data_IF_857221922856
#
_entry.id   IF_857221922856
#
_cell.length_a   1.000
_cell.length_b   1.000
_cell.length_c   1.000
_cell.angle_alpha   90.00
_cell.angle_beta   90.00
_cell.angle_gamma   90.00
#
_symmetry.space_group_name_H-M   'P 1'
#
loop_
_entity.id
_entity.type
_entity.pdbx_description
1 polymer ?
#
# COMPACT_ATOMS: atom_id res chain seq x y z
N UNK A 1 13.78 -5.12 -20.72
CA UNK A 1 12.85 -5.07 -21.87
C UNK A 1 12.76 -3.06 -21.91
N UNK A 2 13.20 -2.88 -22.79
CA UNK A 2 12.54 -1.26 -22.53
C UNK A 2 11.81 -0.87 -23.53
N UNK A 3 10.74 -0.12 -22.35
CA UNK A 3 9.67 -0.44 -23.09
C UNK A 3 9.63 1.46 -23.70
N UNK A 4 10.03 1.47 -25.83
CA UNK A 4 10.35 2.61 -25.76
C UNK A 4 9.12 3.62 -26.27
N UNK A 5 7.97 3.21 -25.99
CA UNK A 5 6.54 3.96 -26.18
C UNK A 5 5.47 3.46 -25.31
N UNK A 6 4.51 4.08 -24.57
CA UNK A 6 3.44 3.54 -23.19
C UNK A 6 2.48 3.75 -24.83
N UNK A 7 1.03 3.28 -25.25
CA UNK A 7 -0.07 3.59 -25.73
C UNK A 7 -0.57 3.77 -25.45
N UNK A 8 -0.76 5.41 -26.08
CA UNK A 8 -1.73 6.74 -26.13
C UNK A 8 -1.47 8.09 -25.80
N UNK A 9 -1.73 9.04 -26.00
CA UNK A 9 -1.40 10.43 -26.07
C UNK A 9 -1.36 10.79 -24.66
N UNK A 10 -0.83 10.32 -23.71
CA UNK A 10 -0.93 10.56 -22.22
C UNK A 10 0.35 11.38 -21.64
N UNK A 11 0.07 12.81 -22.29
CA UNK A 11 0.59 13.73 -21.47
C UNK A 11 0.57 13.60 -20.16
N UNK A 12 1.34 13.00 -19.37
CA UNK A 12 0.80 13.14 -17.73
C UNK A 12 1.02 14.84 -17.24
N UNK A 13 -0.16 15.09 -16.26
CA UNK A 13 0.12 16.33 -16.29
C UNK A 13 1.20 16.64 -14.97
N UNK A 14 1.65 17.59 -15.60
CA UNK A 14 2.71 17.97 -15.10
C UNK A 14 2.66 18.13 -13.02
N UNK A 15 3.44 17.55 -12.28
CA UNK A 15 3.36 17.25 -10.93
C UNK A 15 4.30 17.80 -10.03
N UNK A 16 3.85 18.88 -9.33
CA UNK A 16 5.44 19.79 -9.04
C UNK A 16 5.63 18.89 -7.29
N UNK A 17 6.86 18.41 -7.16
CA UNK A 17 6.83 18.00 -5.71
C UNK A 17 7.57 19.37 -4.59
N UNK A 18 7.39 19.05 -3.90
CA UNK A 18 7.88 20.01 -2.82
C UNK A 18 8.35 19.24 -1.57
N UNK A 19 10.19 19.72 -1.08
CA UNK A 19 11.07 18.92 0.03
C UNK A 19 11.20 20.10 1.00
N UNK A 20 11.26 20.13 1.95
CA UNK A 20 11.28 20.98 2.95
C UNK A 20 13.28 20.63 2.94
N UNK A 21 13.46 20.13 2.77
CA UNK A 21 15.08 19.41 3.41
C UNK A 21 15.23 20.99 2.69
N UNK A 22 16.98 21.61 3.36
CA UNK A 22 17.28 22.75 2.47
C UNK A 22 18.31 21.94 1.77
N UNK A 23 19.05 20.80 2.46
CA UNK A 23 20.05 19.84 1.91
C UNK A 23 19.92 19.29 0.49
N UNK A 24 18.57 19.44 0.13
CA UNK A 24 18.10 18.07 -0.86
C UNK A 24 19.17 18.77 -2.67
N UNK A 25 19.37 17.91 -2.34
CA UNK A 25 20.62 17.34 -4.13
C UNK A 25 19.82 16.82 -5.28
N UNK A 26 20.11 17.42 -6.68
CA UNK A 26 20.04 16.52 -7.87
C UNK A 26 20.13 15.17 -7.57
N UNK A 27 21.15 14.21 -6.66
CA UNK A 27 20.86 12.70 -6.99
C UNK A 27 19.95 12.35 -5.67
N UNK A 28 19.20 13.18 -4.69
CA UNK A 28 18.30 13.16 -4.35
C UNK A 28 16.89 13.08 -4.61
N UNK A 29 16.79 13.09 -6.20
CA UNK A 29 15.42 13.48 -6.66
C UNK A 29 14.81 12.37 -7.27
N UNK A 30 15.31 11.19 -7.63
CA UNK A 30 14.96 10.13 -7.95
C UNK A 30 14.56 9.17 -6.25
N UNK A 31 14.59 9.49 -5.39
CA UNK A 31 14.42 9.24 -4.33
C UNK A 31 13.26 9.71 -3.90
N UNK A 32 12.96 10.93 -3.96
CA UNK A 32 11.91 11.54 -4.00
C UNK A 32 10.69 11.26 -4.62
N UNK A 33 11.26 11.49 -5.96
CA UNK A 33 10.27 10.93 -6.82
C UNK A 33 9.55 9.34 -6.37
N UNK A 34 10.44 8.16 -6.18
CA UNK A 34 10.08 7.16 -5.49
C UNK A 34 9.24 7.31 -4.15
N UNK A 35 9.98 7.97 -3.13
CA UNK A 35 8.71 8.38 -2.00
C UNK A 35 7.22 9.14 -2.24
N UNK A 36 7.35 9.72 -3.13
CA UNK A 36 5.42 10.18 -4.11
C UNK A 36 5.03 9.24 -4.55
N UNK A 37 6.31 8.25 -5.38
CA UNK A 37 5.10 7.25 -5.71
C UNK A 37 4.37 5.99 -4.69
N UNK A 38 5.41 5.94 -3.96
CA UNK A 38 4.44 5.06 -2.57
C UNK A 38 3.64 5.78 -1.57
N UNK A 39 3.31 7.22 -2.15
CA UNK A 39 1.86 7.36 -1.41
C UNK A 39 0.64 6.97 -1.91
N UNK A 40 0.95 6.14 -2.80
CA UNK A 40 -0.58 5.41 -3.18
C UNK A 40 -0.22 4.14 -2.34
N UNK A 41 0.57 3.47 -1.52
CA UNK A 41 0.68 2.38 -0.82
C UNK A 41 -0.27 2.38 0.82
N UNK A 42 -0.32 3.92 0.94
CA UNK A 42 -0.78 4.43 2.07
C UNK A 42 -2.62 4.34 1.43
N UNK A 43 -3.61 4.39 0.20
CA UNK A 43 -4.58 4.30 -0.01
C UNK A 43 -5.05 2.78 -0.17
N UNK A 44 -3.75 1.80 -0.16
CA UNK A 44 -4.14 0.80 -0.47
C UNK A 44 -4.08 -0.55 0.92
N UNK A 45 -3.35 0.72 1.68
CA UNK A 45 -3.50 -0.12 3.37
C UNK A 45 -4.77 -0.14 3.60
N UNK A 46 -5.13 1.52 3.69
CA UNK A 46 -6.00 1.93 4.23
C UNK A 46 -7.70 1.08 3.71
N UNK A 47 -7.33 1.45 2.43
CA UNK A 47 -9.03 0.10 1.84
C UNK A 47 -8.75 -1.42 2.44
N UNK A 48 -7.43 -1.76 2.90
CA UNK A 48 -7.51 -3.21 2.86
C UNK A 48 -7.62 -3.36 4.61
N UNK A 49 -7.00 -2.60 5.36
CA UNK A 49 -7.90 -1.98 6.57
C UNK A 49 -9.35 -1.79 6.81
N UNK A 50 -10.06 -1.13 5.94
CA UNK A 50 -11.46 -0.75 6.24
C UNK A 50 -12.08 -2.08 5.88
N UNK A 51 -11.51 -2.89 4.67
CA UNK A 51 -12.30 -3.71 3.51
C UNK A 51 -12.14 -4.98 3.83
N UNK A 52 -11.11 -4.90 4.77
CA UNK A 52 -10.57 -6.90 5.02
C UNK A 52 -10.55 -7.06 6.13
N UNK A 53 -9.70 -6.46 6.92
CA UNK A 53 -9.40 -6.30 8.27
C UNK A 53 -10.64 -5.55 9.31
N UNK A 54 -11.94 -5.03 8.76
CA UNK A 54 -12.82 -4.81 8.70
C UNK A 54 -12.69 -2.98 10.01
N UNK A 55 -12.22 -2.75 9.37
CA UNK A 55 -11.41 -0.92 10.97
C UNK A 55 -13.25 -0.25 10.67
N UNK A 56 -13.76 -0.48 10.09
CA UNK A 56 -15.06 0.69 10.23
C UNK A 56 -16.39 -0.48 10.31
N UNK A 57 -16.11 -1.99 10.49
CA UNK A 57 -16.88 -2.89 10.90
C UNK A 57 -18.04 -2.85 12.25
N UNK A 58 -17.38 -2.49 13.45
CA UNK A 58 -17.60 -2.34 14.70
C UNK A 58 -18.43 -0.91 14.83
N UNK A 59 -19.62 -1.13 15.24
CA UNK A 59 -20.41 -0.08 15.88
C UNK A 59 -20.03 0.64 17.12
N UNK A 60 -19.15 0.95 17.68
CA UNK A 60 -18.40 1.77 18.51
C UNK A 60 -19.20 2.61 19.03
N UNK A 61 -19.36 3.08 20.50
CA UNK A 61 -20.25 3.93 20.82
C UNK A 61 -19.33 5.15 22.01
N UNK A 62 -17.75 4.62 21.96
CA UNK A 62 -17.13 5.47 22.88
C UNK A 62 -15.93 5.64 21.99
N UNK A 63 -14.82 6.99 21.73
CA UNK A 63 -13.73 7.06 21.55
C UNK A 63 -12.67 6.08 22.12
N UNK A 64 -12.75 5.67 22.95
CA UNK A 64 -11.36 5.14 23.73
C UNK A 64 -12.11 3.53 23.15
N UNK A 65 -13.33 3.08 22.90
CA UNK A 65 -13.42 1.88 22.03
C UNK A 65 -13.28 2.19 20.96
N UNK A 66 -13.43 3.27 19.69
CA UNK A 66 -12.71 3.49 18.78
C UNK A 66 -11.02 3.11 18.69
N UNK A 67 -10.29 3.93 19.66
CA UNK A 67 -9.12 3.78 19.52
C UNK A 67 -8.38 2.11 20.01
N UNK A 68 -9.08 1.32 20.62
CA UNK A 68 -8.27 0.39 21.10
C UNK A 68 -8.80 -0.71 19.90
N UNK A 69 -10.02 -0.50 19.44
CA UNK A 69 -10.40 -1.16 17.79
C UNK A 69 -9.38 -1.25 16.75
N UNK A 70 -8.39 0.78 16.93
CA UNK A 70 -7.91 0.57 15.67
C UNK A 70 -6.36 -0.15 16.22
N UNK A 71 -5.93 0.11 17.66
CA UNK A 71 -5.04 -0.79 17.70
C UNK A 71 -4.78 -2.24 17.69
N UNK A 72 -6.16 -2.85 17.89
CA UNK A 72 -6.35 -4.40 17.65
C UNK A 72 -6.39 -4.86 15.77
N UNK A 73 -6.47 -3.70 15.01
CA UNK A 73 -6.54 -4.01 13.75
C UNK A 73 -4.73 -3.81 13.07
N UNK A 74 -4.33 -2.67 13.69
CA UNK A 74 -2.99 -2.12 14.07
C UNK A 74 -1.96 -3.90 14.20
N UNK A 75 -2.39 -4.59 15.34
CA UNK A 75 -1.66 -5.87 15.67
C UNK A 75 -2.30 -6.76 14.82
N UNK A 76 -3.36 -6.46 14.05
CA UNK A 76 -4.08 -7.74 13.22
C UNK A 76 -2.71 -8.02 12.39
N UNK A 77 -2.79 -6.42 11.51
CA UNK A 77 -1.50 -5.91 10.26
C UNK A 77 -0.35 -6.65 11.07
N UNK A 78 0.11 -5.96 11.96
CA UNK A 78 1.62 -6.54 11.97
C UNK A 78 1.60 -7.92 11.99
N UNK A 79 0.56 -8.76 12.66
CA UNK A 79 0.66 -10.50 12.62
C UNK A 79 0.63 -10.57 11.42
N UNK A 80 0.06 -10.46 10.16
CA UNK A 80 0.21 -10.78 9.14
C UNK A 80 1.25 -10.51 8.32
N UNK A 81 2.01 -9.12 8.47
CA UNK A 81 2.96 -8.77 8.01
C UNK A 81 4.38 -10.01 8.48
N UNK A 82 4.40 -10.17 9.70
CA UNK A 82 5.16 -11.06 10.14
C UNK A 82 4.69 -12.19 9.28
N UNK A 83 3.80 -12.78 9.19
CA UNK A 83 3.11 -14.24 9.05
C UNK A 83 3.93 -14.28 7.38
N UNK A 84 3.83 -13.02 6.91
CA UNK A 84 4.35 -13.59 5.18
C UNK A 84 4.99 -14.39 4.88
N UNK A 85 6.22 -14.85 5.39
CA UNK A 85 6.97 -15.57 5.06
C UNK A 85 6.26 -17.32 4.37
N UNK A 86 4.98 -17.44 5.27
CA UNK A 86 3.97 -18.88 5.60
C UNK A 86 3.33 -18.80 4.48
N UNK A 87 3.09 -17.39 4.05
CA UNK A 87 2.47 -17.49 2.61
C UNK A 87 3.11 -17.32 1.32
N UNK A 88 4.33 -17.76 1.39
CA UNK A 88 4.95 -17.37 -0.20
C UNK A 88 4.77 -18.98 -0.86
N UNK A 89 4.57 -19.72 0.04
CA UNK A 89 4.12 -21.11 -1.42
C UNK A 89 3.06 -20.98 -1.35
N UNK A 90 2.00 -20.38 -1.06
CA UNK A 90 0.37 -20.16 -0.79
C UNK A 90 -0.32 -19.76 -2.61
N UNK A 91 -0.57 -21.00 -2.68
CA UNK A 91 -1.14 -19.92 -4.51
C UNK A 91 -2.18 -18.91 -4.36
N UNK A 92 -1.64 -17.86 -4.89
CA UNK A 92 -2.69 -16.71 -4.84
C UNK A 92 -3.52 -16.91 -5.83
N UNK A 93 -4.91 -15.73 -5.16
CA UNK A 93 -6.16 -15.97 -5.82
C UNK A 93 -6.10 -15.67 -7.49
N UNK A 94 -5.38 -15.45 -8.02
CA UNK A 94 -5.26 -14.68 -9.79
C UNK A 94 -4.56 -15.94 -10.50
N UNK A 95 -3.71 -16.68 -9.90
CA UNK A 95 -2.72 -17.69 -10.39
C UNK A 95 -3.58 -18.83 -11.00
N UNK A 96 -3.30 -18.91 -12.08
CA UNK A 96 -4.10 -20.25 -12.68
C UNK A 96 -4.42 -21.68 -11.95
N UNK A 97 -5.26 -22.34 -12.04
CA UNK A 97 -5.65 -23.47 -11.50
C UNK A 97 -4.64 -24.36 -12.13
N UNK A 98 -3.80 -25.04 -11.27
CA UNK A 98 -3.43 -26.51 -11.58
C UNK A 98 -3.69 -27.53 -11.95
N UNK A 99 -3.88 -28.10 -12.70
CA UNK A 99 -4.42 -29.15 -13.58
C UNK A 99 -4.71 -30.38 -12.52
N UNK A 100 -5.47 -30.95 -12.00
CA UNK A 100 -5.20 -32.27 -11.06
C UNK A 100 -4.15 -33.46 -12.05
N UNK A 101 -3.57 -33.64 -11.34
CA UNK A 101 -2.76 -35.27 -12.17
C UNK A 101 -3.36 -36.90 -11.93
#
# INVERSE_FOLDING_TARGET
>A
MTVDHLPGDRHPTPVWLWCSDPGVSADDLDRLCQLFLRHFDLEHIFRFFKQTLGWNAPRLRSPEAADRWTWIVLVAYAQLQLARPLAEDLRRPWERPVPPT
#
